data_IF_481931208069
#
_entry.id   IF_481931208069
#
_cell.length_a   1.000
_cell.length_b   1.000
_cell.length_c   1.000
_cell.angle_alpha   90.00
_cell.angle_beta   90.00
_cell.angle_gamma   90.00
#
_symmetry.space_group_name_H-M   'P 1'
#
loop_
_entity.id
_entity.type
_entity.pdbx_description
1 polymer ?
#
# COMPACT_ATOMS: atom_id res chain seq x y z
N UNK A 1 12.09 -15.19 -3.81
CA UNK A 1 12.77 -16.18 -4.09
C UNK A 1 12.00 -16.68 -5.44
N UNK A 2 10.88 -17.04 -6.26
CA UNK A 2 10.71 -17.56 -7.52
C UNK A 2 10.78 -16.73 -8.54
N UNK A 3 11.32 -15.33 -8.13
CA UNK A 3 11.65 -14.53 -9.56
C UNK A 3 13.34 -14.10 -9.74
N UNK A 4 14.43 -15.03 -8.69
CA UNK A 4 15.77 -15.43 -8.97
C UNK A 4 15.41 -16.77 -9.20
N UNK A 5 14.52 -17.72 -9.57
CA UNK A 5 14.76 -19.32 -10.14
C UNK A 5 14.41 -18.97 -10.95
N UNK A 6 13.10 -18.50 -11.85
CA UNK A 6 12.22 -18.76 -12.71
C UNK A 6 12.63 -17.08 -13.42
N UNK A 7 13.64 -16.05 -13.29
CA UNK A 7 13.44 -14.86 -13.67
C UNK A 7 14.67 -14.40 -13.89
N UNK A 8 15.64 -12.97 -13.74
CA UNK A 8 16.24 -12.21 -13.85
C UNK A 8 16.42 -11.46 -12.72
N UNK A 9 15.57 -11.80 -11.40
CA UNK A 9 16.04 -11.27 -9.84
C UNK A 9 15.08 -10.36 -9.86
N UNK A 10 14.48 -10.06 -8.67
CA UNK A 10 13.23 -8.97 -8.41
C UNK A 10 13.75 -7.49 -8.30
N UNK A 11 14.69 -7.30 -9.17
CA UNK A 11 14.95 -6.30 -9.60
C UNK A 11 15.13 -6.12 -10.93
N UNK A 12 14.75 -6.68 -11.76
CA UNK A 12 14.59 -6.86 -13.28
C UNK A 12 13.46 -6.21 -13.63
N UNK A 13 12.95 -5.22 -14.16
CA UNK A 13 11.68 -4.86 -14.81
C UNK A 13 11.05 -5.74 -15.28
N UNK A 14 11.59 -6.40 -16.80
CA UNK A 14 11.00 -7.83 -17.26
C UNK A 14 10.01 -8.92 -16.41
N UNK A 15 11.05 -9.10 -15.56
CA UNK A 15 10.91 -10.41 -14.60
C UNK A 15 9.16 -9.76 -13.59
N UNK A 16 9.41 -8.37 -13.41
CA UNK A 16 8.50 -7.78 -12.73
C UNK A 16 7.27 -8.11 -13.24
N UNK A 17 7.23 -7.45 -14.28
CA UNK A 17 6.35 -7.60 -15.54
C UNK A 17 5.51 -9.10 -15.56
N UNK A 18 6.69 -9.78 -15.86
CA UNK A 18 6.17 -11.04 -15.77
C UNK A 18 5.77 -12.02 -14.61
N UNK A 19 5.85 -11.77 -13.88
CA UNK A 19 5.33 -11.87 -12.33
C UNK A 19 4.28 -11.36 -11.80
N UNK A 20 3.63 -10.31 -12.68
CA UNK A 20 2.18 -9.36 -12.51
C UNK A 20 2.70 -8.09 -12.04
N UNK A 21 3.63 -7.13 -11.44
CA UNK A 21 3.81 -5.63 -11.48
C UNK A 21 2.60 -5.06 -12.24
N UNK A 22 2.18 -4.03 -11.73
CA UNK A 22 1.55 -3.46 -12.52
C UNK A 22 1.95 -1.93 -12.97
N UNK A 23 2.41 -2.80 -14.22
CA UNK A 23 2.54 -1.92 -15.81
C UNK A 23 1.36 -1.16 -16.46
N UNK A 24 1.28 -0.27 -16.41
CA UNK A 24 0.53 0.37 -16.48
C UNK A 24 -0.13 0.35 -17.85
N UNK A 25 0.84 0.14 -18.82
CA UNK A 25 0.48 0.17 -20.32
C UNK A 25 -0.43 -1.12 -20.00
N UNK A 26 -0.35 -2.30 -19.38
CA UNK A 26 -0.43 -3.91 -19.87
C UNK A 26 -1.90 -3.48 -18.96
N UNK A 27 -2.27 -2.92 -17.63
CA UNK A 27 -3.37 -2.93 -16.94
C UNK A 27 -4.22 -2.30 -17.87
N UNK A 28 -4.00 -0.81 -18.43
CA UNK A 28 -5.00 -0.32 -19.41
C UNK A 28 -5.42 -1.18 -20.31
N UNK A 29 -4.87 -1.82 -20.96
CA UNK A 29 -5.13 -3.01 -21.85
C UNK A 29 -6.03 -3.98 -21.54
N UNK A 30 -6.27 -4.20 -20.74
CA UNK A 30 -7.04 -5.33 -19.91
C UNK A 30 -6.71 -6.45 -18.91
N UNK A 31 -5.51 -5.82 -18.16
CA UNK A 31 -4.72 -7.15 -17.33
C UNK A 31 -4.91 -6.78 -16.09
N UNK A 32 -6.13 -6.19 -15.72
CA UNK A 32 -6.84 -5.75 -14.43
C UNK A 32 -6.37 -6.87 -12.81
N UNK A 33 -5.69 -8.06 -12.94
CA UNK A 33 -5.50 -8.34 -11.80
C UNK A 33 -4.13 -7.47 -11.61
N UNK A 34 -3.21 -7.24 -12.25
CA UNK A 34 -2.28 -6.54 -11.83
C UNK A 34 -1.81 -6.10 -10.76
N UNK A 35 -3.63 -5.11 -10.57
CA UNK A 35 -3.97 -4.23 -9.67
C UNK A 35 -3.89 -4.89 -8.20
N UNK A 36 -3.86 -6.21 -8.11
CA UNK A 36 -3.73 -7.15 -7.03
C UNK A 36 -2.24 -7.81 -6.73
N UNK A 37 -1.62 -8.40 -7.79
CA UNK A 37 -0.87 -9.26 -8.08
C UNK A 37 0.45 -8.37 -7.56
N UNK A 38 0.30 -7.22 -8.22
CA UNK A 38 1.79 -5.96 -7.84
C UNK A 38 2.12 -6.06 -6.45
N UNK A 39 0.82 -5.56 -5.63
CA UNK A 39 1.26 -5.90 -3.78
C UNK A 39 1.69 -6.72 -3.39
N UNK A 40 1.94 -7.71 -4.09
CA UNK A 40 2.88 -9.18 -3.81
C UNK A 40 4.19 -9.37 -4.18
N UNK A 41 4.83 -8.30 -5.06
CA UNK A 41 6.00 -8.42 -5.52
C UNK A 41 6.89 -6.92 -5.24
N UNK A 42 8.03 -7.43 -4.53
CA UNK A 42 9.03 -6.41 -4.15
C UNK A 42 9.91 -5.98 -4.90
N UNK A 43 10.97 -5.04 -5.25
CA UNK A 43 11.78 -4.56 -6.10
C UNK A 43 13.27 -4.40 -4.84
N UNK A 44 13.67 -5.68 -5.06
CA UNK A 44 14.87 -6.12 -3.99
C UNK A 44 14.59 -6.73 -2.93
N UNK A 45 15.76 -6.99 -1.83
CA UNK A 45 15.54 -7.81 -1.08
C UNK A 45 15.02 -6.72 -0.03
N UNK A 46 15.82 -5.53 0.04
CA UNK A 46 15.53 -4.42 0.97
C UNK A 46 14.07 -3.57 1.13
N UNK A 47 13.50 -3.51 -0.32
CA UNK A 47 12.59 -3.27 -0.18
C UNK A 47 11.39 -4.27 0.55
N UNK A 48 11.35 -5.49 0.26
CA UNK A 48 10.67 -6.72 0.97
C UNK A 48 10.55 -6.58 2.20
N UNK A 49 11.65 -6.12 3.07
CA UNK A 49 11.79 -6.22 4.45
C UNK A 49 11.24 -5.19 5.12
N UNK A 50 11.43 -3.85 4.88
CA UNK A 50 11.07 -2.63 5.04
C UNK A 50 9.52 -2.76 5.00
N UNK A 51 8.90 -3.38 3.65
CA UNK A 51 7.27 -3.23 3.88
C UNK A 51 6.95 -4.49 4.71
N UNK A 52 7.39 -5.70 4.78
CA UNK A 52 7.23 -6.72 6.15
C UNK A 52 7.25 -6.42 7.53
N UNK A 53 7.92 -5.65 7.96
CA UNK A 53 8.81 -4.35 8.99
C UNK A 53 7.10 -3.96 8.90
N UNK A 54 7.19 -2.59 7.88
CA UNK A 54 5.96 -1.88 8.59
C UNK A 54 4.29 -2.61 8.31
N UNK A 55 4.32 -3.81 8.27
CA UNK A 55 3.27 -4.22 7.44
C UNK A 55 2.86 -5.11 9.10
N UNK A 56 3.97 -6.05 9.80
CA UNK A 56 3.63 -6.01 11.13
C UNK A 56 3.61 -5.45 11.78
N UNK A 57 4.12 -3.95 11.74
CA UNK A 57 4.02 -2.82 13.16
C UNK A 57 2.79 -2.72 13.17
N UNK A 58 2.29 -1.73 11.65
CA UNK A 58 0.83 -1.15 11.44
C UNK A 58 -0.38 -2.26 11.18
N UNK A 59 -0.38 -3.59 10.79
CA UNK A 59 -1.07 -4.65 10.24
C UNK A 59 -1.90 -5.07 11.71
N UNK A 60 -0.71 -5.16 12.36
CA UNK A 60 -1.35 -5.67 13.97
C UNK A 60 -2.11 -5.07 14.93
N UNK A 61 -2.05 -3.59 14.38
CA UNK A 61 -2.77 -2.78 15.14
C UNK A 61 -3.66 -2.50 14.77
N UNK A 62 -4.09 -2.67 13.52
CA UNK A 62 -5.38 -2.46 12.50
C UNK A 62 -5.92 -4.07 12.87
N UNK A 63 -5.44 -4.88 13.08
CA UNK A 63 -6.11 -6.49 13.49
C UNK A 63 -6.83 -6.05 14.68
N UNK A 64 -5.79 -5.84 15.60
CA UNK A 64 -6.44 -5.31 17.12
C UNK A 64 -7.63 -4.18 16.79
N UNK A 65 -7.70 -3.39 16.24
CA UNK A 65 -8.74 -2.52 16.51
C UNK A 65 -9.92 -3.05 15.41
N UNK A 66 -10.07 -3.75 14.19
CA UNK A 66 -10.68 -3.83 13.39
C UNK A 66 -11.26 -5.71 13.22
N UNK A 67 -9.92 -6.14 13.97
CA UNK A 67 -10.36 -7.38 13.36
C UNK A 67 -10.48 -8.14 12.30
N UNK A 68 -9.94 -9.36 12.23
CA UNK A 68 -8.93 -10.43 11.26
C UNK A 68 -9.73 -10.14 9.33
N UNK A 69 -11.07 -10.19 9.76
CA UNK A 69 -11.91 -9.98 8.34
C UNK A 69 -11.49 -8.40 7.73
N UNK A 70 -12.13 -7.61 8.95
CA UNK A 70 -12.11 -5.90 8.41
C UNK A 70 -10.66 -5.87 8.05
N UNK A 71 -9.70 -6.53 8.60
CA UNK A 71 -8.00 -5.85 8.65
C UNK A 71 -8.18 -6.56 6.68
N UNK A 72 -8.23 -7.94 6.64
CA UNK A 72 -8.50 -8.13 5.14
C UNK A 72 -9.20 -7.23 4.19
N UNK A 73 -10.31 -7.15 4.06
CA UNK A 73 -10.64 -5.83 3.44
C UNK A 73 -10.47 -4.64 3.56
N UNK A 74 -9.49 -3.83 4.74
CA UNK A 74 -8.72 -2.88 4.17
C UNK A 74 -7.60 -2.92 3.92
N UNK A 75 -7.20 -3.80 3.91
CA UNK A 75 -5.68 -3.88 3.03
C UNK A 75 -5.56 -4.52 1.67
N UNK A 76 -7.04 -5.16 1.21
CA UNK A 76 -6.79 -5.65 -0.38
C UNK A 76 -7.41 -4.30 -0.87
N UNK A 77 -8.63 -3.70 -0.28
CA UNK A 77 -9.24 -2.55 -0.53
C UNK A 77 -8.22 -1.42 -0.97
N UNK A 78 -7.31 -1.26 -0.18
CA UNK A 78 -6.18 -0.15 0.35
C UNK A 78 -5.26 -0.31 -1.28
N UNK A 79 -4.93 -1.51 -1.52
CA UNK A 79 -3.89 -2.15 -2.29
C UNK A 79 -4.51 -1.72 -3.34
N UNK A 80 -5.78 -2.09 -4.42
CA UNK A 80 -6.33 -1.71 -4.94
C UNK A 80 -6.83 -0.49 -5.30
N UNK A 81 -7.05 0.60 -4.70
CA UNK A 81 -7.07 1.91 -4.56
C UNK A 81 -5.76 2.53 -4.97
N UNK A 82 -4.84 2.10 -4.41
CA UNK A 82 -2.92 2.78 -4.78
C UNK A 82 -2.78 2.39 -5.65
N UNK A 83 -3.13 0.98 -6.76
CA UNK A 83 -2.71 0.73 -7.96
C UNK A 83 -3.91 1.68 -8.71
N UNK A 84 -4.73 1.59 -8.63
CA UNK A 84 -5.64 2.62 -9.22
C UNK A 84 -5.09 4.41 -9.55
N UNK A 85 -4.94 4.40 -8.27
CA UNK A 85 -4.10 6.28 -8.31
C UNK A 85 -2.74 6.05 -9.05
N UNK A 86 -2.07 4.73 -8.80
CA UNK A 86 -0.43 4.80 -10.11
C UNK A 86 -1.27 4.47 -11.60
N UNK A 87 -2.18 3.92 -11.58
CA UNK A 87 -2.76 3.94 -13.12
C UNK A 87 -3.77 5.32 -13.37
N UNK A 88 -4.01 6.18 -12.42
CA UNK A 88 -4.40 7.27 -13.20
C UNK A 88 -3.39 8.22 -13.23
N UNK A 89 -2.64 8.51 -12.25
CA UNK A 89 -1.52 9.69 -12.04
C UNK A 89 0.02 9.92 -12.77
N UNK A 90 -0.10 8.29 -12.62
CA UNK A 90 1.69 8.34 -13.52
C UNK A 90 1.44 7.80 -14.69
N UNK A 91 2.30 8.02 -15.20
CA UNK A 91 2.79 7.92 -16.80
C UNK A 91 2.26 6.46 -17.36
N UNK A 92 2.08 6.49 -18.53
CA UNK A 92 2.43 5.17 -19.08
C UNK A 92 3.08 3.53 -19.00
N UNK A 93 4.65 4.14 -19.00
CA UNK A 93 5.19 3.37 -18.97
C UNK A 93 5.78 3.04 -17.20
N UNK A 94 5.49 3.28 -16.73
CA UNK A 94 5.57 3.24 -15.21
C UNK A 94 5.19 1.42 -14.74
N UNK A 95 5.74 1.03 -13.90
CA UNK A 95 5.98 -0.32 -13.71
C UNK A 95 6.06 0.31 -12.42
N UNK A 96 5.02 -0.70 -11.40
CA UNK A 96 4.98 -0.62 -9.49
C UNK A 96 4.73 -1.87 -9.00
N UNK A 97 5.59 -1.87 -8.16
CA UNK A 97 5.48 -3.29 -6.95
C UNK A 97 5.39 -2.85 -5.72
N UNK A 98 4.85 -3.43 -4.84
CA UNK A 98 5.39 -3.64 -3.69
C UNK A 98 3.65 -3.87 -2.63
N UNK A 99 3.69 -4.08 -1.25
CA UNK A 99 2.78 -3.71 -0.27
C UNK A 99 2.52 -2.34 0.35
N UNK A 100 3.28 -1.48 -0.19
CA UNK A 100 3.20 -0.06 0.79
C UNK A 100 1.93 1.11 0.11
N UNK A 101 1.19 0.69 -0.54
CA UNK A 101 0.05 1.18 -0.79
C UNK A 101 -0.96 0.74 -0.16
N UNK A 102 -1.31 -0.61 -0.17
CA UNK A 102 -1.68 -1.01 0.94
C UNK A 102 -1.49 -0.93 2.82
N UNK A 103 0.30 -0.72 2.74
CA UNK A 103 0.49 -0.46 4.09
C UNK A 103 -0.17 0.74 4.54
N UNK A 104 -0.06 1.87 3.23
CA UNK A 104 -0.51 3.57 3.91
C UNK A 104 -2.12 3.18 4.20
N UNK A 105 -2.58 2.25 3.60
CA UNK A 105 -4.36 2.58 3.17
C UNK A 105 -4.99 1.65 5.26
N UNK A 106 -3.60 0.88 5.62
CA UNK A 106 -3.41 0.42 7.18
C UNK A 106 -3.24 1.96 8.16
N UNK A 107 -2.55 2.80 8.23
CA UNK A 107 -2.03 3.90 8.54
C UNK A 107 -3.33 4.75 8.08
N UNK A 108 -4.48 4.94 7.31
CA UNK A 108 -5.11 5.51 7.02
C UNK A 108 -6.40 5.22 7.63
N UNK A 109 -6.38 3.52 8.09
CA UNK A 109 -7.56 3.12 9.14
C UNK A 109 -7.11 3.40 10.65
N UNK A 110 -6.59 3.36 10.82
CA UNK A 110 -6.09 3.87 12.54
C UNK A 110 -6.21 5.10 11.94
N UNK A 111 -6.09 6.22 11.19
CA UNK A 111 -5.94 7.48 11.21
C UNK A 111 -7.49 8.45 11.42
N UNK A 112 -8.55 7.10 10.76
CA UNK A 112 -9.86 7.17 10.81
C UNK A 112 -10.67 6.63 11.93
N UNK A 113 -9.62 5.80 12.97
CA UNK A 113 -10.14 4.83 14.06
C UNK A 113 -9.88 6.20 15.39
N UNK A 114 -8.88 6.78 15.06
CA UNK A 114 -8.42 7.88 15.84
C UNK A 114 -8.98 9.35 15.44
N UNK A 115 -9.71 10.12 14.71
CA UNK A 115 -10.41 10.61 14.12
C UNK A 115 -12.10 10.76 14.99
N UNK A 116 -11.97 9.34 14.50
CA UNK A 116 -13.30 9.12 15.34
C UNK A 116 -13.53 8.61 16.57
N UNK A 117 -12.68 8.34 17.11
CA UNK A 117 -12.80 8.06 19.02
C UNK A 117 -12.10 9.35 19.24
N UNK A 118 -12.26 10.35 19.16
CA UNK A 118 -11.73 11.50 19.83
C UNK A 118 -11.77 11.55 21.40
N UNK A 119 -11.00 12.06 22.03
CA UNK A 119 -10.24 11.77 23.21
C UNK A 119 -8.57 11.32 23.44
N UNK A 120 -8.32 10.70 24.52
CA UNK A 120 -7.08 10.87 24.93
C UNK A 120 -6.58 9.91 24.18
N UNK A 121 -6.80 8.67 24.41
CA UNK A 121 -6.08 7.32 23.11
C UNK A 121 -6.39 7.52 21.28
N UNK A 122 -7.30 8.48 21.28
CA UNK A 122 -7.65 8.80 19.28
C UNK A 122 -6.59 10.19 19.25
N UNK A 123 -6.72 11.18 20.06
CA UNK A 123 -5.55 11.99 19.55
C UNK A 123 -4.26 11.49 19.78
N UNK A 124 -3.57 10.76 20.70
CA UNK A 124 -2.42 10.03 20.58
C UNK A 124 -1.95 9.08 19.31
N UNK A 125 -3.01 8.37 18.96
CA UNK A 125 -3.02 8.12 17.53
C UNK A 125 -2.79 8.79 16.53
N UNK A 126 -3.42 9.97 16.44
CA UNK A 126 -3.11 10.60 15.32
C UNK A 126 -2.21 11.51 15.31
N UNK A 127 -1.79 12.04 16.85
CA UNK A 127 -0.31 12.59 16.67
C UNK A 127 1.11 11.83 16.41
N UNK A 128 0.31 10.58 16.61
CA UNK A 128 1.56 9.10 16.14
C UNK A 128 1.43 9.58 14.41
N UNK A 129 0.18 8.96 13.59
CA UNK A 129 0.38 8.58 12.46
C UNK A 129 0.45 9.31 11.72
N UNK A 130 -0.08 10.90 11.91
CA UNK A 130 -0.07 12.01 11.06
C UNK A 130 1.76 12.35 10.58
N UNK A 131 2.80 12.59 11.56
CA UNK A 131 4.25 12.58 11.24
C UNK A 131 4.33 11.41 10.40
N UNK A 132 4.33 10.13 10.65
CA UNK A 132 4.58 8.84 9.88
C UNK A 132 4.61 9.12 8.49
N UNK A 133 3.38 9.16 8.18
CA UNK A 133 2.35 9.32 7.28
C UNK A 133 3.21 10.55 6.42
N UNK A 134 3.02 11.79 6.67
CA UNK A 134 4.27 12.98 6.22
C UNK A 134 5.50 13.02 6.02
N UNK A 135 6.15 12.37 6.71
CA UNK A 135 7.45 12.05 6.48
C UNK A 135 7.82 10.75 5.45
N UNK A 136 7.27 9.85 5.32
CA UNK A 136 6.91 8.65 4.32
C UNK A 136 6.56 9.32 3.07
N UNK A 137 5.43 10.16 2.70
CA UNK A 137 5.23 11.50 1.57
C UNK A 137 6.49 12.26 1.39
N UNK A 138 7.03 13.22 2.38
CA UNK A 138 8.25 13.77 1.91
C UNK A 138 9.37 12.60 0.72
N UNK A 139 9.30 12.17 1.67
CA UNK A 139 10.96 10.89 1.34
C UNK A 139 9.96 10.33 -0.04
N UNK A 140 9.12 10.14 -0.40
CA UNK A 140 8.65 9.60 -1.32
C UNK A 140 8.55 10.77 -2.48
N UNK A 141 8.78 11.92 -2.30
CA UNK A 141 8.55 13.52 -3.51
C UNK A 141 10.08 13.28 -4.02
N UNK A 142 10.57 13.30 -2.72
CA UNK A 142 12.06 13.26 -2.85
C UNK A 142 12.92 12.50 -3.33
N UNK A 143 12.85 11.09 -3.36
CA UNK A 143 13.22 9.97 -3.44
C UNK A 143 12.68 9.47 -5.48
N UNK A 144 13.53 9.65 -6.41
CA UNK A 144 13.32 8.57 -7.73
C UNK A 144 13.23 7.63 -7.16
N UNK A 145 11.40 6.86 -8.07
CA UNK A 145 11.43 5.58 -8.20
C UNK A 145 10.07 5.32 -6.92
N UNK A 146 9.67 6.11 -6.14
CA UNK A 146 8.97 5.67 -4.83
C UNK A 146 7.29 6.55 -5.46
N UNK A 147 6.85 5.63 -5.66
CA UNK A 147 5.28 5.79 -6.27
C UNK A 147 4.22 6.58 -5.08
N UNK A 148 4.51 8.06 -4.66
CA UNK A 148 3.37 8.43 -3.98
C UNK A 148 2.09 8.60 -4.37
N UNK A 149 1.65 8.32 -5.84
CA UNK A 149 -0.10 7.87 -6.23
C UNK A 149 -0.25 6.73 -5.57
N UNK A 150 0.39 5.49 -5.15
CA UNK A 150 0.27 4.37 -4.47
C UNK A 150 -0.11 4.67 -3.25
N UNK A 151 0.80 5.44 -2.56
CA UNK A 151 1.06 5.54 -1.44
C UNK A 151 -0.54 6.55 -0.89
N UNK A 152 -0.96 8.00 -1.84
CA UNK A 152 -2.15 8.50 -1.56
C UNK A 152 -2.90 7.84 -1.52
N UNK A 153 -3.41 7.27 -2.48
CA UNK A 153 -4.39 6.29 -3.13
C UNK A 153 -4.98 5.11 -1.97
N UNK A 154 -3.71 4.16 -1.31
CA UNK A 154 -3.96 3.47 -0.37
C UNK A 154 -4.81 4.42 0.74
N UNK A 155 -3.70 5.43 1.32
CA UNK A 155 -4.19 6.33 2.25
C UNK A 155 -5.81 6.59 2.43
N UNK A 156 -5.77 7.01 1.58
CA UNK A 156 -7.21 7.46 1.28
C UNK A 156 -8.41 6.50 1.08
N UNK A 157 -8.19 5.26 0.15
CA UNK A 157 -8.61 4.18 0.38
C UNK A 157 -8.84 3.06 1.98
N UNK A 158 -7.96 3.54 2.25
CA UNK A 158 -7.93 2.67 3.80
C UNK A 158 -8.62 3.57 4.54
N UNK A 159 -8.95 4.77 4.52
CA UNK A 159 -9.49 6.00 5.52
C UNK A 159 -11.09 5.42 5.14
N UNK A 160 -11.62 5.66 3.26
CA UNK A 160 -12.61 5.73 3.05
C UNK A 160 -13.56 4.15 3.90
N UNK A 161 -12.92 2.96 3.42
CA UNK A 161 -13.10 1.77 3.62
C UNK A 161 -13.72 1.77 4.85
N UNK A 162 -12.87 2.43 5.70
CA UNK A 162 -12.89 2.05 7.36
C UNK A 162 -14.00 2.95 7.95
N UNK A 163 -14.95 3.73 7.16
CA UNK A 163 -15.75 4.35 7.37
C UNK A 163 -16.71 3.38 6.78
N UNK A 164 -17.14 2.60 5.96
CA UNK A 164 -18.03 1.95 5.37
C UNK A 164 -17.96 0.84 6.38
N UNK A 165 -16.71 -0.17 6.63
CA UNK A 165 -16.92 -1.59 7.00
C UNK A 165 -17.16 -0.89 9.11
N UNK A 166 -16.96 -0.08 9.31
CA UNK A 166 -17.10 0.08 11.17
C UNK A 166 -16.24 -0.60 11.74
N UNK A 167 -16.15 0.19 12.92
CA UNK A 167 -15.48 -0.60 13.94
C UNK A 167 -16.33 -1.34 14.61
N UNK A 168 -16.23 -2.70 14.88
CA UNK A 168 -17.26 -3.97 15.41
C UNK A 168 -17.62 -3.48 16.89
#
# INVERSE_FOLDING_TARGET
VLMYMLGNGSENTNTLIDFGANYILLTKAGEYYRLITSGFLHIGVIHLLLNMYSLYIVGTQVEYFYGKVKYIIIYLFSLIMGSLFTVALSSVNTVSAGASGAIFGLLGSILYFGVKYRGYIGNSLVNQIVPVVVLNLIIGFTTPGIGNAAHIGGLVGGYLISMAVGIG
#
